data_IF_494119539040
#
_entry.id   IF_494119539040
#
_cell.length_a   1.000
_cell.length_b   1.000
_cell.length_c   1.000
_cell.angle_alpha   90.00
_cell.angle_beta   90.00
_cell.angle_gamma   90.00
#
_symmetry.space_group_name_H-M   'P 1'
#
loop_
_entity.id
_entity.type
_entity.pdbx_description
1 polymer ?
#
# COMPACT_ATOMS: atom_id res chain seq x y z
N UNK A 1 61.99 -46.20 141.91
CA UNK A 1 62.71 -45.52 141.30
C UNK A 1 62.06 -46.06 139.51
N UNK A 2 62.76 -47.05 139.82
CA UNK A 2 62.62 -48.30 138.11
C UNK A 2 61.17 -48.54 137.74
N UNK A 3 60.05 -48.70 138.58
CA UNK A 3 59.22 -49.19 137.88
C UNK A 3 58.05 -48.17 137.02
N UNK A 4 58.12 -46.62 138.04
CA UNK A 4 57.89 -45.86 137.03
C UNK A 4 58.38 -45.53 135.39
N UNK A 5 59.37 -45.54 135.50
CA UNK A 5 60.09 -45.30 134.22
C UNK A 5 60.15 -46.32 132.95
N UNK A 6 60.01 -47.62 133.82
CA UNK A 6 59.30 -48.20 132.05
C UNK A 6 57.85 -48.30 132.37
N UNK A 7 57.28 -47.70 133.11
CA UNK A 7 55.03 -47.23 132.61
C UNK A 7 55.35 -46.40 131.38
N UNK A 8 56.41 -45.27 132.27
CA UNK A 8 56.42 -44.16 130.81
C UNK A 8 56.68 -44.22 130.07
N UNK A 9 57.77 -45.22 129.26
CA UNK A 9 58.12 -45.74 127.95
C UNK A 9 57.12 -46.75 127.18
N UNK A 10 56.03 -47.49 128.02
CA UNK A 10 55.32 -48.46 127.22
C UNK A 10 54.09 -47.29 127.04
N UNK A 11 53.88 -46.19 127.78
CA UNK A 11 53.23 -45.07 127.91
C UNK A 11 53.20 -44.10 126.42
N UNK A 12 54.49 -43.80 126.11
CA UNK A 12 55.61 -43.89 125.04
C UNK A 12 55.41 -43.99 123.60
N UNK A 13 55.41 -45.56 124.24
CA UNK A 13 55.26 -46.35 122.88
C UNK A 13 54.06 -46.64 122.09
N UNK A 14 53.08 -46.71 123.15
CA UNK A 14 51.57 -46.48 122.70
C UNK A 14 51.08 -45.26 122.12
N UNK A 15 51.62 -44.17 122.47
CA UNK A 15 51.28 -43.05 122.26
C UNK A 15 51.76 -42.88 120.64
N UNK A 16 52.96 -43.53 120.43
CA UNK A 16 53.67 -43.44 118.97
C UNK A 16 52.85 -44.29 117.94
N UNK A 17 52.23 -45.58 118.55
CA UNK A 17 51.72 -46.04 117.66
C UNK A 17 50.34 -46.02 117.37
N UNK A 18 49.90 -44.88 118.31
CA UNK A 18 48.78 -44.57 118.34
C UNK A 18 48.56 -43.32 117.19
N UNK A 19 49.43 -42.42 117.76
CA UNK A 19 49.74 -41.22 116.17
C UNK A 19 50.25 -41.74 114.56
N UNK A 20 51.01 -42.81 114.79
CA UNK A 20 51.09 -43.08 113.35
C UNK A 20 49.96 -43.80 112.59
N UNK A 21 49.11 -44.46 113.63
CA UNK A 21 47.86 -45.08 113.17
C UNK A 21 46.79 -43.82 112.44
N UNK A 22 47.11 -42.95 113.72
CA UNK A 22 46.22 -41.70 113.35
C UNK A 22 46.44 -40.90 111.80
N UNK A 23 47.48 -40.99 111.91
CA UNK A 23 48.41 -40.38 110.65
C UNK A 23 47.92 -41.03 109.22
N UNK A 24 48.16 -42.72 109.02
CA UNK A 24 47.63 -43.41 108.27
C UNK A 24 46.20 -42.91 108.06
N UNK A 25 45.71 -43.12 108.67
CA UNK A 25 43.98 -42.93 108.95
C UNK A 25 43.44 -41.89 108.36
N UNK A 26 44.38 -40.54 108.65
CA UNK A 26 44.27 -39.30 108.09
C UNK A 26 44.43 -39.26 107.16
N UNK A 27 45.29 -39.34 106.21
CA UNK A 27 45.84 -39.41 104.86
C UNK A 27 44.63 -40.36 104.08
N UNK A 28 44.13 -41.34 104.24
CA UNK A 28 43.46 -42.04 103.54
C UNK A 28 41.84 -41.61 103.37
N UNK A 29 41.33 -40.80 104.77
CA UNK A 29 40.28 -39.73 104.59
C UNK A 29 40.57 -38.57 103.15
N UNK A 30 41.99 -38.30 103.72
CA UNK A 30 42.25 -37.19 102.63
C UNK A 30 42.25 -37.15 101.19
N UNK A 31 42.21 -38.51 100.51
CA UNK A 31 42.94 -39.36 99.26
C UNK A 31 41.00 -39.78 99.10
N UNK A 32 39.68 -39.79 100.26
CA UNK A 32 38.89 -40.16 99.65
C UNK A 32 37.91 -39.37 99.86
N UNK A 33 38.75 -37.90 100.19
CA UNK A 33 37.97 -36.16 100.17
C UNK A 33 38.13 -35.80 98.80
N UNK A 34 39.53 -36.37 98.69
CA UNK A 34 39.91 -35.55 97.14
C UNK A 34 38.70 -36.58 95.72
N UNK A 35 38.90 -37.51 96.10
CA UNK A 35 38.26 -38.56 95.18
C UNK A 35 37.23 -38.19 94.46
N UNK A 36 36.42 -38.20 96.01
CA UNK A 36 34.85 -37.87 95.63
C UNK A 36 34.66 -36.01 95.76
N UNK A 37 35.30 -34.89 96.12
CA UNK A 37 35.39 -33.97 95.67
C UNK A 37 35.38 -34.02 94.04
N UNK A 38 36.44 -34.61 93.48
CA UNK A 38 36.74 -34.49 91.92
C UNK A 38 35.65 -34.99 91.02
N UNK A 39 35.45 -36.10 91.76
CA UNK A 39 34.22 -36.49 90.89
C UNK A 39 32.47 -35.97 90.93
N UNK A 40 32.66 -35.60 92.21
CA UNK A 40 31.10 -34.61 92.00
C UNK A 40 31.82 -32.86 91.64
N UNK A 41 32.56 -32.45 91.05
CA UNK A 41 32.68 -31.26 90.56
C UNK A 41 32.77 -31.74 88.99
N UNK A 42 33.44 -32.93 88.76
CA UNK A 42 32.94 -33.25 87.06
C UNK A 42 31.57 -34.20 86.53
N UNK A 43 30.57 -34.09 87.38
CA UNK A 43 29.08 -34.48 87.75
C UNK A 43 28.44 -33.17 88.01
N UNK A 44 28.95 -32.51 88.33
CA UNK A 44 28.17 -30.49 88.65
C UNK A 44 28.47 -30.03 87.17
N UNK A 45 29.65 -30.15 86.78
CA UNK A 45 30.31 -29.15 85.37
C UNK A 45 29.62 -30.07 84.12
N UNK A 46 29.38 -31.26 83.78
CA UNK A 46 28.89 -32.40 82.84
C UNK A 46 26.91 -31.59 83.13
N UNK A 47 26.75 -31.90 84.02
CA UNK A 47 25.25 -31.25 84.52
C UNK A 47 24.93 -29.87 84.00
N UNK A 48 25.74 -28.86 84.15
CA UNK A 48 25.98 -27.72 83.90
C UNK A 48 26.02 -27.28 82.32
N UNK A 49 26.88 -28.24 81.85
CA UNK A 49 26.92 -27.81 80.74
C UNK A 49 25.61 -28.75 79.40
N UNK A 50 25.15 -29.60 79.96
CA UNK A 50 23.93 -30.45 79.59
C UNK A 50 23.42 -29.35 79.74
N UNK A 51 22.49 -29.09 80.58
CA UNK A 51 21.71 -27.81 80.66
C UNK A 51 21.97 -26.71 79.85
N UNK A 52 23.41 -25.83 80.23
CA UNK A 52 23.33 -24.92 78.93
C UNK A 52 22.97 -25.37 77.42
N UNK A 53 23.39 -26.30 76.98
CA UNK A 53 23.44 -26.78 75.99
C UNK A 53 21.44 -26.80 75.55
N UNK A 54 21.32 -27.59 76.05
CA UNK A 54 19.96 -28.10 76.02
C UNK A 54 18.94 -26.66 76.00
N UNK A 55 19.44 -25.92 76.95
CA UNK A 55 18.80 -24.73 76.88
C UNK A 55 18.98 -23.57 75.69
N UNK A 56 20.34 -23.25 75.04
CA UNK A 56 20.30 -22.95 73.94
C UNK A 56 19.89 -23.32 73.24
N UNK A 57 19.49 -24.89 72.39
CA UNK A 57 18.66 -25.49 71.37
C UNK A 57 17.16 -24.70 71.50
N UNK A 58 16.80 -24.93 73.19
CA UNK A 58 15.29 -24.54 73.04
C UNK A 58 15.35 -22.60 72.72
N UNK A 59 16.39 -22.23 73.03
CA UNK A 59 16.56 -20.46 72.93
C UNK A 59 16.24 -20.63 71.10
N UNK A 60 17.24 -21.41 70.26
CA UNK A 60 17.03 -21.36 68.91
C UNK A 60 16.33 -21.81 68.00
N UNK A 61 15.73 -22.71 69.20
CA UNK A 61 14.09 -23.56 68.19
C UNK A 61 13.57 -22.31 68.08
N UNK A 62 12.89 -21.58 69.66
CA UNK A 62 12.04 -20.67 69.76
C UNK A 62 12.39 -19.55 68.57
N UNK A 63 13.48 -18.92 68.60
CA UNK A 63 13.60 -17.72 68.10
C UNK A 63 13.40 -18.46 66.23
N UNK A 64 13.98 -19.41 65.80
CA UNK A 64 13.54 -19.49 64.75
C UNK A 64 11.93 -20.19 64.33
N UNK A 65 11.21 -20.45 65.17
CA UNK A 65 9.97 -20.94 64.62
C UNK A 65 9.09 -19.76 64.54
N UNK A 66 9.93 -18.67 65.58
CA UNK A 66 9.38 -16.96 65.64
C UNK A 66 9.66 -16.48 63.88
N UNK A 67 10.57 -16.26 63.78
CA UNK A 67 11.51 -15.93 62.59
C UNK A 67 10.11 -16.78 61.33
N UNK A 68 10.05 -18.11 61.14
CA UNK A 68 9.33 -18.57 60.43
C UNK A 68 7.75 -17.90 60.52
N UNK A 69 7.30 -18.16 61.90
CA UNK A 69 5.79 -17.20 62.08
C UNK A 69 5.75 -15.77 61.40
N UNK A 70 7.05 -14.75 61.47
CA UNK A 70 7.33 -13.61 60.98
C UNK A 70 7.22 -13.33 59.79
N UNK A 71 8.09 -14.73 58.77
CA UNK A 71 8.29 -14.25 57.54
C UNK A 71 6.40 -15.09 57.32
N UNK A 72 6.11 -16.00 57.31
CA UNK A 72 4.77 -16.38 57.37
C UNK A 72 3.49 -15.19 57.17
N UNK A 73 4.10 -14.46 58.20
CA UNK A 73 2.88 -13.32 57.92
C UNK A 73 3.21 -12.14 57.37
N UNK A 74 3.97 -11.96 57.21
CA UNK A 74 4.40 -10.96 56.07
C UNK A 74 4.02 -11.54 54.34
N UNK A 75 4.47 -12.60 54.42
CA UNK A 75 4.21 -13.26 52.75
C UNK A 75 2.71 -13.46 52.64
N UNK A 76 1.79 -13.45 53.75
CA UNK A 76 -0.11 -13.30 53.62
C UNK A 76 0.28 -11.83 53.45
N UNK A 77 0.77 -11.08 53.95
CA UNK A 77 0.36 -9.32 53.99
C UNK A 77 0.47 -8.84 52.37
N UNK A 78 1.99 -9.64 52.23
CA UNK A 78 2.29 -9.08 50.62
C UNK A 78 1.38 -9.49 49.85
N UNK A 79 0.65 -10.93 49.91
CA UNK A 79 -0.24 -11.59 49.12
C UNK A 79 -1.43 -10.94 48.86
N UNK A 80 -2.22 -10.48 50.44
CA UNK A 80 -3.74 -9.30 50.48
C UNK A 80 -3.15 -7.90 49.92
N UNK A 81 -2.39 -7.33 49.68
CA UNK A 81 -1.58 -6.41 49.44
C UNK A 81 -1.93 -6.10 48.15
N UNK A 82 -1.36 -7.04 47.39
CA UNK A 82 -1.24 -8.09 45.95
C UNK A 82 -2.51 -7.93 45.25
N UNK A 83 -3.40 -8.71 46.14
CA UNK A 83 -4.63 -9.18 45.03
C UNK A 83 -5.33 -7.49 45.48
N UNK A 84 -5.60 -6.88 47.18
CA UNK A 84 -6.36 -5.85 46.73
C UNK A 84 -5.75 -5.34 45.94
N UNK A 85 -4.28 -4.84 45.43
CA UNK A 85 -3.90 -3.59 44.52
C UNK A 85 -4.29 -3.78 42.98
N UNK A 86 -4.26 -5.67 42.74
CA UNK A 86 -4.91 -6.26 41.56
C UNK A 86 -6.63 -5.77 41.24
N UNK A 87 -7.16 -6.13 42.23
CA UNK A 87 -9.00 -5.84 42.18
C UNK A 87 -8.99 -4.88 42.06
N UNK A 88 -8.19 -3.35 42.89
CA UNK A 88 -8.07 -2.40 42.67
C UNK A 88 -8.01 -1.64 41.12
N UNK A 89 -6.88 -1.85 40.61
CA UNK A 89 -6.73 -1.52 38.90
C UNK A 89 -7.44 -2.47 37.85
N UNK A 90 -8.15 -3.57 38.39
CA UNK A 90 -8.98 -4.37 37.54
C UNK A 90 -10.70 -3.13 37.47
N UNK A 91 -10.71 -2.97 39.01
CA UNK A 91 -12.25 -1.75 39.09
C UNK A 91 -11.93 -0.81 38.34
N UNK A 92 -10.88 0.23 38.41
CA UNK A 92 -10.34 0.98 37.72
C UNK A 92 -10.14 1.41 36.26
N UNK A 93 -9.24 -0.29 35.91
CA UNK A 93 -9.70 -0.43 34.06
C UNK A 93 -10.79 -0.72 33.44
N UNK A 94 -11.56 -1.32 34.49
CA UNK A 94 -13.14 -1.31 33.81
C UNK A 94 -14.04 -0.20 34.03
N UNK A 95 -14.03 0.56 34.82
CA UNK A 95 -14.38 1.90 34.67
C UNK A 95 -13.65 3.02 33.52
N UNK A 96 -12.57 2.84 33.00
CA UNK A 96 -11.95 4.05 32.52
C UNK A 96 -12.28 2.62 30.98
N UNK A 97 -12.73 1.60 30.43
CA UNK A 97 -13.08 1.14 29.52
C UNK A 97 -14.38 1.88 29.37
N UNK A 98 -15.42 1.61 30.61
CA UNK A 98 -16.82 1.84 30.63
C UNK A 98 -16.94 3.78 30.16
N UNK A 99 -16.17 4.43 30.80
CA UNK A 99 -16.06 6.34 30.02
C UNK A 99 -15.58 5.97 28.62
N UNK A 100 -14.40 5.39 28.39
CA UNK A 100 -14.03 4.74 27.01
C UNK A 100 -15.57 4.76 25.55
N UNK A 101 -16.20 3.88 26.36
CA UNK A 101 -17.27 3.32 25.24
C UNK A 101 -17.80 4.47 25.47
N UNK A 102 -18.83 5.23 26.14
CA UNK A 102 -19.61 6.25 26.73
C UNK A 102 -19.26 7.21 25.87
N UNK A 103 -17.59 7.67 26.12
CA UNK A 103 -17.03 8.79 25.04
C UNK A 103 -17.40 8.73 23.92
N UNK A 104 -17.43 7.10 23.36
CA UNK A 104 -16.84 6.81 21.66
C UNK A 104 -18.67 6.65 21.12
N UNK A 105 -19.05 6.37 21.85
CA UNK A 105 -20.80 5.99 21.52
C UNK A 105 -21.66 7.79 21.24
N UNK A 106 -20.67 8.22 22.50
CA UNK A 106 -21.54 10.25 22.40
C UNK A 106 -20.96 10.99 21.24
N UNK A 107 -19.43 10.11 20.75
CA UNK A 107 -18.89 10.76 19.25
C UNK A 107 -19.53 10.29 18.36
N UNK A 108 -19.73 8.80 18.07
CA UNK A 108 -20.40 8.07 16.96
C UNK A 108 -21.91 8.96 16.58
N UNK A 109 -22.52 9.15 17.89
CA UNK A 109 -24.17 9.52 17.53
C UNK A 109 -23.75 11.13 17.17
N UNK A 110 -22.84 12.09 17.86
CA UNK A 110 -22.60 13.09 17.73
C UNK A 110 -22.35 13.64 15.98
N UNK A 111 -21.68 12.21 15.18
CA UNK A 111 -20.83 12.21 13.85
C UNK A 111 -22.70 11.85 13.02
N UNK A 112 -23.26 10.89 13.73
CA UNK A 112 -24.56 10.70 12.91
C UNK A 112 -25.27 11.88 12.92
N UNK A 113 -25.72 12.23 13.35
CA UNK A 113 -26.30 13.90 13.62
C UNK A 113 -25.61 14.85 12.72
N UNK A 114 -24.24 14.95 12.95
CA UNK A 114 -23.62 15.77 12.05
C UNK A 114 -24.09 15.38 10.93
N UNK A 115 -24.02 14.55 10.28
CA UNK A 115 -24.09 13.72 9.24
C UNK A 115 -25.48 14.01 8.52
N UNK A 116 -26.27 13.68 9.34
CA UNK A 116 -27.98 14.03 8.72
C UNK A 116 -27.71 15.16 9.02
N UNK A 117 -27.71 16.16 9.37
CA UNK A 117 -27.96 17.38 9.04
C UNK A 117 -27.15 17.76 8.01
N UNK A 118 -25.57 17.34 7.49
CA UNK A 118 -25.21 17.78 5.84
C UNK A 118 -25.76 17.42 4.92
N UNK A 119 -27.03 16.02 5.17
CA UNK A 119 -27.37 15.50 4.00
C UNK A 119 -28.39 16.15 3.81
N UNK A 120 -29.30 16.69 4.67
CA UNK A 120 -30.62 17.29 4.42
C UNK A 120 -29.86 18.94 3.98
N UNK A 121 -28.83 19.58 4.32
CA UNK A 121 -28.13 20.30 3.62
C UNK A 121 -27.97 20.66 2.25
N UNK A 122 -27.31 19.60 1.99
CA UNK A 122 -26.95 19.40 0.79
C UNK A 122 -28.18 18.88 -0.02
N UNK A 123 -29.20 18.25 0.85
CA UNK A 123 -30.32 18.47 0.00
C UNK A 123 -31.40 19.55 -0.67
N UNK A 124 -31.22 20.72 0.39
CA UNK A 124 -31.98 21.55 0.39
C UNK A 124 -31.21 22.69 -0.67
N UNK A 125 -29.89 22.02 -0.77
CA UNK A 125 -28.73 23.06 -1.68
C UNK A 125 -29.16 22.13 -3.16
N UNK A 126 -29.26 20.94 -3.06
CA UNK A 126 -29.41 20.34 -4.31
C UNK A 126 -30.73 20.86 -4.92
N UNK A 127 -31.77 20.55 -4.24
CA UNK A 127 -33.24 21.09 -4.88
C UNK A 127 -33.34 22.30 -4.95
N UNK A 128 -32.95 23.11 -4.50
CA UNK A 128 -32.91 24.60 -4.48
C UNK A 128 -31.79 25.22 -5.90
N UNK A 129 -30.44 24.19 -5.96
CA UNK A 129 -29.96 24.59 -7.50
C UNK A 129 -30.46 23.85 -8.59
N UNK A 130 -31.71 22.53 -8.44
CA UNK A 130 -31.91 22.13 -9.67
C UNK A 130 -33.32 23.34 -9.99
N UNK A 131 -33.99 23.19 -8.93
CA UNK A 131 -35.47 24.07 -9.27
C UNK A 131 -34.88 25.03 -9.62
N UNK A 132 -33.88 26.06 -9.73
CA UNK A 132 -33.51 27.17 -10.30
C UNK A 132 -32.81 26.70 -11.75
N UNK A 133 -32.07 26.20 -11.86
CA UNK A 133 -31.41 25.72 -12.91
C UNK A 133 -32.23 25.38 -14.00
N UNK A 134 -33.30 24.45 -13.11
CA UNK A 134 -34.28 23.83 -14.49
C UNK A 134 -35.70 25.00 -14.77
N UNK A 135 -35.89 26.23 -13.82
CA UNK A 135 -36.94 27.51 -14.35
C UNK A 135 -35.65 28.05 -14.85
N UNK A 136 -34.51 28.46 -14.89
CA UNK A 136 -33.59 29.81 -15.97
C UNK A 136 -34.13 28.60 -17.19
N UNK A 137 -33.46 27.51 -17.31
CA UNK A 137 -33.54 26.75 -19.15
C UNK A 137 -34.71 25.99 -19.07
N UNK A 138 -35.74 26.31 -18.46
CA UNK A 138 -37.44 26.27 -19.28
C UNK A 138 -37.54 27.85 -19.60
N UNK A 139 -37.06 28.54 -18.54
CA UNK A 139 -37.48 29.92 -19.13
C UNK A 139 -36.55 30.68 -20.63
N UNK A 140 -35.58 30.13 -20.37
CA UNK A 140 -34.61 30.44 -21.10
C UNK A 140 -35.24 29.76 -22.82
N UNK A 141 -35.79 28.43 -22.67
CA UNK A 141 -36.13 27.51 -23.52
C UNK A 141 -37.63 28.34 -23.89
N UNK A 142 -38.64 28.42 -23.61
CA UNK A 142 -39.56 29.10 -23.61
C UNK A 142 -39.63 30.35 -24.46
N UNK A 143 -38.91 30.94 -23.70
CA UNK A 143 -37.82 32.80 -24.72
C UNK A 143 -37.79 32.15 -25.60
N UNK A 144 -36.87 31.00 -26.00
CA UNK A 144 -36.43 31.04 -27.10
C UNK A 144 -37.54 30.16 -28.39
N UNK A 145 -38.41 29.66 -27.67
CA UNK A 145 -39.27 29.09 -28.64
C UNK A 145 -40.82 30.21 -29.48
N UNK A 146 -40.78 31.00 -27.67
CA UNK A 146 -41.83 32.15 -27.88
C UNK A 146 -41.32 32.96 -29.01
N UNK A 147 -40.04 33.35 -28.90
CA UNK A 147 -39.61 34.35 -30.03
C UNK A 147 -39.45 33.38 -31.78
N UNK A 148 -39.26 32.20 -31.40
CA UNK A 148 -39.52 31.53 -32.41
C UNK A 148 -40.99 31.52 -33.12
N UNK A 149 -41.68 31.40 -32.44
CA UNK A 149 -43.17 31.36 -32.52
C UNK A 149 -43.37 32.67 -33.09
N UNK A 150 -43.30 33.83 -32.65
CA UNK A 150 -42.86 35.21 -32.87
C UNK A 150 -42.83 35.52 -34.32
N UNK A 151 -41.45 34.76 -34.21
CA UNK A 151 -40.56 35.01 -35.84
C UNK A 151 -41.49 34.05 -36.85
N UNK A 152 -42.17 32.88 -36.37
CA UNK A 152 -43.04 32.17 -37.57
C UNK A 152 -45.03 32.81 -37.27
N UNK A 153 -45.02 33.70 -36.72
CA UNK A 153 -45.82 34.31 -36.72
C UNK A 153 -45.94 35.70 -37.52
N UNK A 154 -44.65 36.48 -37.63
CA UNK A 154 -44.48 37.40 -38.68
C UNK A 154 -44.31 37.06 -39.81
N UNK A 155 -43.22 35.83 -40.15
CA UNK A 155 -42.96 35.11 -40.84
C UNK A 155 -44.80 34.44 -41.59
N UNK A 156 -45.91 34.34 -41.56
CA UNK A 156 -47.12 33.65 -41.55
C UNK A 156 -47.44 35.00 -42.06
N UNK A 157 -47.68 36.65 -41.48
CA UNK A 157 -47.89 37.81 -41.88
C UNK A 157 -47.15 38.30 -43.31
N UNK A 158 -45.83 37.76 -43.65
CA UNK A 158 -45.34 38.17 -45.26
C UNK A 158 -45.65 37.44 -45.73
N UNK A 159 -46.11 36.25 -45.44
CA UNK A 159 -47.13 34.94 -46.69
C UNK A 159 -47.77 35.70 -47.75
N UNK A 160 -48.24 36.78 -47.54
CA UNK A 160 -49.07 37.87 -48.65
C UNK A 160 -47.87 38.52 -49.62
N UNK A 161 -46.85 37.78 -49.59
CA UNK A 161 -45.82 38.48 -50.11
C UNK A 161 -45.23 37.17 -50.63
N UNK A 162 -45.09 36.81 -50.27
CA UNK A 162 -44.02 35.00 -50.42
C UNK A 162 -43.57 34.64 -52.05
N UNK A 163 -44.85 34.80 -53.06
CA UNK A 163 -44.74 34.26 -54.04
C UNK A 163 -43.95 34.84 -54.95
N UNK A 164 -42.48 35.21 -54.44
CA UNK A 164 -41.65 36.00 -55.37
C UNK A 164 -40.32 35.93 -55.25
N UNK A 165 -39.96 35.20 -54.12
CA UNK A 165 -38.53 35.23 -53.09
C UNK A 165 -38.12 33.45 -53.35
N UNK A 166 -38.55 32.33 -53.95
CA UNK A 166 -38.39 30.90 -54.30
C UNK A 166 -37.13 31.01 -55.29
N UNK A 167 -37.28 32.15 -55.85
CA UNK A 167 -35.76 32.35 -56.88
C UNK A 167 -34.88 32.77 -56.23
N UNK A 168 -34.73 32.69 -54.90
CA UNK A 168 -33.27 33.73 -54.44
C UNK A 168 -32.69 32.59 -53.81
N UNK A 169 -33.32 30.91 -53.49
CA UNK A 169 -32.84 30.13 -52.62
C UNK A 169 -31.68 29.18 -53.22
N UNK A 170 -32.16 29.65 -54.79
CA UNK A 170 -31.33 29.02 -56.68
C UNK A 170 -30.38 29.88 -56.38
N UNK A 171 -30.27 31.19 -56.20
CA UNK A 171 -29.04 32.37 -56.20
C UNK A 171 -28.79 32.21 -55.60
N UNK A 172 -28.51 31.77 -54.10
CA UNK A 172 -27.07 31.24 -53.11
C UNK A 172 -26.51 30.78 -53.58
N UNK A 173 -27.04 29.34 -54.22
CA UNK A 173 -26.78 28.16 -54.25
C UNK A 173 -25.74 28.27 -55.74
N UNK A 174 -25.55 28.83 -56.73
CA UNK A 174 -25.07 29.66 -57.75
C UNK A 174 -24.05 29.86 -57.68
N UNK A 175 -22.88 30.92 -56.39
CA UNK A 175 -21.54 30.94 -56.56
C UNK A 175 -20.50 29.63 -55.93
N UNK A 176 -19.69 29.60 -56.72
CA UNK A 176 -18.82 28.55 -56.45
C UNK A 176 -18.20 28.33 -55.34
N UNK A 177 -18.08 29.93 -54.36
CA UNK A 177 -17.17 29.95 -53.24
C UNK A 177 -18.11 29.24 -52.24
N UNK A 178 -19.12 29.66 -52.31
CA UNK A 178 -19.65 29.16 -51.21
C UNK A 178 -20.85 27.77 -51.01
N UNK A 179 -20.73 27.34 -52.15
CA UNK A 179 -20.98 25.83 -52.56
C UNK A 179 -19.61 24.80 -51.91
N UNK A 180 -18.04 24.94 -52.32
CA UNK A 180 -17.02 25.02 -51.51
C UNK A 180 -16.68 25.04 -50.32
N UNK A 181 -17.79 25.84 -49.36
CA UNK A 181 -17.87 26.05 -48.38
C UNK A 181 -18.75 25.20 -47.32
N UNK A 182 -19.73 24.77 -48.20
CA UNK A 182 -20.78 23.40 -47.53
C UNK A 182 -20.15 21.79 -47.87
N UNK A 183 -19.36 21.66 -48.84
CA UNK A 183 -18.24 20.83 -49.03
C UNK A 183 -17.56 20.28 -47.76
N UNK A 184 -16.73 21.38 -47.31
CA UNK A 184 -15.81 21.62 -46.67
C UNK A 184 -15.97 21.32 -45.04
N UNK A 185 -17.66 21.84 -44.80
CA UNK A 185 -18.21 21.92 -43.81
C UNK A 185 -18.92 20.50 -43.66
N UNK A 186 -19.49 20.22 -44.79
CA UNK A 186 -19.75 18.52 -44.32
C UNK A 186 -18.51 17.65 -44.41
N UNK A 187 -17.87 17.83 -44.91
CA UNK A 187 -16.15 16.95 -44.19
C UNK A 187 -15.80 16.90 -43.06
N UNK A 188 -16.05 18.31 -42.12
CA UNK A 188 -15.77 18.79 -40.97
C UNK A 188 -16.66 17.88 -39.93
N UNK A 189 -17.71 18.10 -40.58
CA UNK A 189 -18.84 17.49 -39.82
C UNK A 189 -19.04 16.08 -39.51
N UNK A 190 -18.11 15.26 -40.25
CA UNK A 190 -17.96 14.07 -40.30
C UNK A 190 -16.87 13.43 -39.69
N UNK A 191 -15.45 14.22 -39.95
CA UNK A 191 -14.37 13.97 -38.98
C UNK A 191 -14.48 14.42 -37.67
N UNK A 192 -15.15 15.45 -37.36
CA UNK A 192 -15.15 15.98 -35.72
C UNK A 192 -15.75 15.37 -35.06
N UNK A 193 -16.86 14.52 -35.98
CA UNK A 193 -18.44 13.56 -34.96
C UNK A 193 -17.45 11.94 -34.64
N UNK A 194 -16.50 12.03 -35.30
CA UNK A 194 -16.35 10.49 -35.26
C UNK A 194 -14.86 10.32 -34.58
N UNK A 195 -13.70 11.27 -34.72
CA UNK A 195 -12.38 11.36 -34.26
C UNK A 195 -12.45 12.59 -33.67
N UNK A 196 -11.80 11.90 -32.36
CA UNK A 196 -11.60 13.21 -31.46
C UNK A 196 -10.56 14.48 -31.89
N UNK A 197 -10.31 15.90 -31.38
CA UNK A 197 -9.21 16.88 -31.52
C UNK A 197 -8.15 16.36 -31.58
N UNK A 198 -7.16 15.15 -30.79
CA UNK A 198 -6.26 14.84 -30.81
C UNK A 198 -5.59 14.35 -32.28
N UNK A 199 -6.61 13.28 -32.42
CA UNK A 199 -6.27 12.78 -33.99
C UNK A 199 -6.33 13.24 -35.56
N UNK A 200 -6.92 14.89 -35.49
CA UNK A 200 -6.66 15.56 -36.70
C UNK A 200 -6.07 16.24 -36.51
N UNK A 201 -5.53 17.38 -38.10
CA UNK A 201 -5.20 18.79 -37.93
C UNK A 201 -6.27 19.29 -38.82
N UNK A 202 -6.96 20.51 -38.76
CA UNK A 202 -7.30 21.29 -39.64
C UNK A 202 -6.63 22.45 -40.36
N UNK A 203 -6.73 22.51 -41.51
CA UNK A 203 -6.24 23.03 -42.38
C UNK A 203 -4.53 23.34 -41.73
N UNK A 204 -3.98 22.10 -42.66
CA UNK A 204 -2.58 21.77 -41.89
C UNK A 204 -1.59 21.80 -43.31
N UNK A 205 -0.72 21.99 -43.33
CA UNK A 205 0.33 22.23 -44.49
C UNK A 205 0.66 20.59 -44.02
N UNK A 206 0.77 19.65 -45.01
CA UNK A 206 1.32 18.21 -44.87
C UNK A 206 2.61 18.00 -45.47
N UNK A 207 3.21 18.73 -46.44
CA UNK A 207 4.20 19.07 -47.00
C UNK A 207 5.29 19.95 -46.29
N UNK A 208 6.21 19.56 -45.40
CA UNK A 208 7.10 21.01 -45.08
C UNK A 208 7.65 22.00 -45.61
N UNK A 209 7.44 22.90 -46.11
CA UNK A 209 7.61 24.12 -46.39
C UNK A 209 6.85 24.36 -47.82
N UNK A 210 5.27 23.78 -47.73
CA UNK A 210 4.46 24.41 -48.81
C UNK A 210 3.87 25.45 -48.11
N UNK A 211 2.74 26.16 -49.15
CA UNK A 211 2.08 26.89 -48.58
C UNK A 211 0.62 26.34 -48.71
N UNK A 212 0.33 25.56 -49.36
CA UNK A 212 -0.73 24.62 -49.79
C UNK A 212 -1.41 23.58 -48.44
N UNK A 213 -2.18 24.21 -47.93
CA UNK A 213 -3.36 23.74 -46.78
C UNK A 213 -4.52 22.23 -47.16
N UNK A 214 -4.22 21.22 -46.45
CA UNK A 214 -5.05 20.15 -46.75
C UNK A 214 -6.29 20.51 -46.04
N UNK A 215 -7.45 20.45 -46.12
CA UNK A 215 -8.77 20.53 -45.29
C UNK A 215 -8.59 20.15 -44.14
N UNK A 216 -7.95 18.56 -43.96
CA UNK A 216 -8.16 17.93 -43.00
C UNK A 216 -6.99 16.68 -43.22
N UNK A 217 -6.18 16.82 -41.85
CA UNK A 217 -5.11 15.36 -41.81
C UNK A 217 -5.53 14.78 -40.99
N UNK A 218 -5.31 13.59 -40.80
CA UNK A 218 -5.91 12.47 -39.90
C UNK A 218 -4.10 11.89 -39.29
N UNK A 219 -3.81 11.74 -38.00
CA UNK A 219 -2.66 11.13 -37.48
C UNK A 219 -2.95 9.62 -36.92
N UNK A 220 -2.58 9.38 -38.09
CA UNK A 220 -1.90 7.67 -38.12
C UNK A 220 -1.01 7.43 -37.38
N UNK A 221 -0.95 6.59 -36.30
CA UNK A 221 0.15 5.96 -35.68
C UNK A 221 1.37 5.22 -36.86
N UNK A 222 2.32 6.12 -36.91
CA UNK A 222 3.98 5.49 -37.55
C UNK A 222 4.50 4.60 -36.87
N UNK A 223 5.80 4.39 -37.76
CA UNK A 223 6.46 2.92 -37.32
C UNK A 223 7.86 3.49 -36.28
N UNK A 224 7.31 4.64 -35.94
CA UNK A 224 8.32 5.14 -34.74
C UNK A 224 7.59 4.94 -33.49
N UNK A 225 8.14 5.35 -32.26
CA UNK A 225 7.50 5.95 -30.87
C UNK A 225 7.24 7.45 -31.05
N UNK A 226 6.10 7.74 -31.74
CA UNK A 226 5.89 9.05 -31.15
C UNK A 226 5.80 9.99 -32.50
N UNK A 227 5.73 9.16 -33.44
CA UNK A 227 5.96 9.82 -34.81
C UNK A 227 4.64 9.41 -35.44
N UNK A 228 3.44 10.49 -35.75
CA UNK A 228 2.43 10.28 -36.75
C UNK A 228 2.80 10.70 -37.77
N UNK A 229 2.02 9.89 -39.05
CA UNK A 229 2.21 9.91 -40.27
C UNK A 229 0.58 10.79 -40.51
N UNK A 230 0.57 11.62 -41.81
CA UNK A 230 -0.47 12.26 -42.16
C UNK A 230 -1.38 11.81 -42.94
N UNK A 231 -2.59 11.54 -42.83
CA UNK A 231 -3.58 11.11 -44.22
C UNK A 231 -4.73 12.42 -44.65
N UNK A 232 -4.23 12.62 -45.51
CA UNK A 232 -4.53 14.24 -46.20
C UNK A 232 -5.91 13.28 -46.70
N UNK A 233 -7.30 14.52 -46.57
CA UNK A 233 -8.21 14.25 -46.85
C UNK A 233 -8.47 15.37 -47.33
N UNK A 234 -9.27 16.11 -48.87
CA UNK A 234 -9.66 17.30 -49.16
C UNK A 234 -10.50 17.11 -50.08
N UNK A 235 -11.13 17.91 -50.15
CA UNK A 235 -13.01 17.97 -50.75
C UNK A 235 -12.69 18.39 -51.80
N UNK A 236 -13.71 18.24 -52.96
CA UNK A 236 -14.11 18.11 -54.48
C UNK A 236 -15.08 18.14 -55.16
N UNK A 237 -15.17 19.30 -55.50
CA UNK A 237 -17.44 19.31 -55.91
C UNK A 237 -17.27 19.77 -57.04
N UNK A 238 -16.44 18.75 -58.26
CA UNK A 238 -17.34 19.33 -59.62
C UNK A 238 -18.49 19.64 -59.98
N UNK A 239 -19.17 20.93 -59.30
CA UNK A 239 -20.75 20.68 -59.17
C UNK A 239 -21.08 21.25 -61.03
N UNK A 240 -20.02 21.82 -61.66
CA UNK A 240 -20.85 22.40 -63.05
C UNK A 240 -21.05 21.52 -63.96
N UNK A 241 -20.12 20.47 -63.74
CA UNK A 241 -19.76 18.73 -64.50
C UNK A 241 -20.92 17.84 -63.91
N UNK A 242 -21.25 17.81 -62.60
CA UNK A 242 -22.18 17.31 -62.21
C UNK A 242 -23.88 17.74 -62.55
N UNK A 243 -24.19 18.95 -62.74
CA UNK A 243 -25.15 19.54 -62.83
C UNK A 243 -26.07 19.18 -64.02
N UNK A 244 -24.44 19.44 -65.46
CA UNK A 244 -24.77 19.21 -66.60
C UNK A 244 -25.06 17.99 -66.73
N UNK A 245 -24.24 16.73 -65.97
CA UNK A 245 -24.89 15.45 -66.01
C UNK A 245 -26.22 14.94 -65.87
N UNK A 246 -26.67 15.38 -64.56
CA UNK A 246 -28.29 15.53 -64.24
C UNK A 246 -29.08 16.26 -65.02
N UNK A 247 -28.53 17.43 -65.93
CA UNK A 247 -29.71 17.73 -66.88
C UNK A 247 -29.54 17.40 -68.02
N UNK A 248 -28.60 16.34 -68.26
CA UNK A 248 -28.68 15.45 -69.79
C UNK A 248 -29.31 14.27 -69.16
N UNK A 249 -29.13 13.61 -68.24
CA UNK A 249 -30.14 12.44 -67.34
C UNK A 249 -32.05 12.95 -67.78
N UNK A 250 -32.28 14.46 -67.22
CA UNK A 250 -33.59 14.77 -67.45
C UNK A 250 -34.01 14.62 -68.34
N UNK A 251 -33.22 15.48 -69.32
CA UNK A 251 -33.44 15.40 -70.71
C UNK A 251 -33.33 14.11 -71.69
N UNK A 252 -32.70 12.99 -71.40
CA UNK A 252 -33.07 11.69 -71.81
C UNK A 252 -32.10 11.47 -73.00
N UNK A 253 -31.41 12.21 -73.00
CA UNK A 253 -30.51 12.51 -74.23
C UNK A 253 -28.61 11.38 -74.07
N UNK A 254 -28.98 10.47 -74.72
CA UNK A 254 -28.01 9.34 -74.29
C UNK A 254 -26.34 9.65 -74.46
N UNK A 255 -26.14 10.37 -75.73
CA UNK A 255 -25.19 10.92 -76.12
C UNK A 255 -24.63 12.15 -75.19
N UNK A 256 -25.65 13.13 -74.68
CA UNK A 256 -25.00 14.17 -73.80
C UNK A 256 -24.99 13.95 -72.89
N UNK A 257 -25.53 12.74 -72.07
CA UNK A 257 -24.99 11.75 -70.68
C UNK A 257 -23.70 11.34 -71.22
N UNK A 258 -23.46 10.63 -72.22
CA UNK A 258 -22.05 10.18 -72.57
C UNK A 258 -21.17 10.88 -72.06
N UNK A 259 -21.05 12.49 -73.25
CA UNK A 259 -20.38 13.79 -72.99
C UNK A 259 -20.16 14.36 -71.96
N UNK A 260 -20.87 14.40 -71.16
CA UNK A 260 -20.84 14.93 -69.90
C UNK A 260 -20.41 13.86 -68.63
N UNK A 261 -20.51 13.09 -68.37
CA UNK A 261 -19.99 11.97 -67.61
C UNK A 261 -18.21 11.87 -68.19
N UNK A 262 -18.13 11.88 -69.26
CA UNK A 262 -16.33 11.90 -69.59
C UNK A 262 -16.19 13.55 -69.06
N UNK A 263 -16.85 14.47 -69.39
CA UNK A 263 -16.08 15.26 -68.64
C UNK A 263 -15.86 15.60 -67.30
N UNK A 264 -17.07 15.23 -66.54
CA UNK A 264 -16.78 15.15 -64.98
C UNK A 264 -15.87 14.28 -64.56
N UNK A 265 -15.88 12.99 -65.30
CA UNK A 265 -14.49 12.00 -65.06
C UNK A 265 -13.52 12.43 -65.06
N UNK A 266 -12.99 13.45 -65.94
CA UNK A 266 -11.74 14.17 -66.48
C UNK A 266 -11.56 15.20 -65.03
N UNK A 267 -12.46 15.83 -65.36
CA UNK A 267 -12.70 16.95 -64.17
C UNK A 267 -11.93 16.50 -63.04
N UNK A 268 -12.37 15.15 -62.27
CA UNK A 268 -12.36 14.55 -61.18
C UNK A 268 -10.67 14.16 -61.42
N UNK A 269 -10.51 13.40 -62.43
CA UNK A 269 -9.06 12.79 -62.54
C UNK A 269 -7.64 14.63 -62.17
N UNK A 270 -8.34 15.34 -63.21
CA UNK A 270 -7.45 16.93 -62.67
C UNK A 270 -7.45 16.71 -61.01
N UNK A 271 -8.39 16.67 -60.41
CA UNK A 271 -8.46 17.19 -59.14
C UNK A 271 -7.72 16.50 -58.03
N UNK A 272 -7.46 14.96 -58.62
CA UNK A 272 -6.65 13.43 -57.88
C UNK A 272 -5.94 13.87 -58.36
N UNK A 273 -5.38 14.04 -59.35
CA UNK A 273 -3.47 14.69 -59.74
C UNK A 273 -3.36 15.84 -58.60
N UNK A 274 -4.07 16.68 -58.14
CA UNK A 274 -3.67 17.83 -57.86
C UNK A 274 -3.00 17.90 -56.48
N UNK A 275 -4.53 17.09 -55.59
CA UNK A 275 -4.36 16.45 -54.35
C UNK A 275 -3.28 15.74 -53.83
N UNK A 276 -2.50 14.55 -55.10
CA UNK A 276 -1.49 14.10 -55.47
C UNK A 276 -0.49 15.08 -54.93
N UNK A 277 -0.44 16.04 -55.85
CA UNK A 277 1.56 16.82 -55.86
C UNK A 277 1.39 18.06 -55.15
N UNK A 278 0.26 18.07 -54.42
CA UNK A 278 0.14 19.18 -53.35
C UNK A 278 0.44 18.10 -51.86
N UNK A 279 -0.07 17.72 -51.46
CA UNK A 279 -0.37 17.09 -50.42
C UNK A 279 0.02 15.66 -50.30
N UNK A 280 0.70 14.76 -50.82
CA UNK A 280 1.54 13.70 -50.67
C UNK A 280 3.11 14.10 -51.06
N UNK A 281 3.16 13.53 -49.87
CA UNK A 281 5.31 13.75 -49.41
C UNK A 281 5.30 12.21 -48.75
N UNK A 282 5.29 10.85 -48.75
CA UNK A 282 5.85 9.97 -47.88
C UNK A 282 7.52 10.27 -47.68
N UNK A 283 8.04 10.24 -46.58
CA UNK A 283 7.26 9.58 -45.31
C UNK A 283 6.41 10.48 -44.65
N UNK A 284 6.68 11.94 -44.17
CA UNK A 284 5.47 12.60 -43.43
C UNK A 284 3.76 12.04 -43.68
N UNK A 285 3.64 11.66 -44.91
CA UNK A 285 2.54 11.52 -44.87
C UNK A 285 2.28 10.09 -45.51
N UNK A 286 0.74 9.20 -45.75
CA UNK A 286 0.54 8.51 -46.12
C UNK A 286 1.00 8.05 -47.69
N UNK A 287 1.02 6.83 -48.05
CA UNK A 287 1.43 6.61 -49.67
C UNK A 287 0.00 6.94 -50.36
N UNK A 288 -0.85 7.45 -49.88
CA UNK A 288 -1.93 7.65 -50.40
C UNK A 288 -3.33 9.02 -50.14
N UNK A 289 -3.57 9.48 -50.75
CA UNK A 289 -4.58 10.68 -50.17
C UNK A 289 -5.96 9.63 -50.05
N UNK A 290 -7.11 10.84 -49.56
CA UNK A 290 -8.63 10.85 -49.61
C UNK A 290 -9.13 11.85 -50.45
N UNK A 291 -9.86 11.70 -51.55
CA UNK A 291 -10.51 12.93 -51.96
C UNK A 291 -11.79 12.63 -51.69
N UNK A 292 -12.91 13.60 -51.15
CA UNK A 292 -13.98 13.28 -50.50
C UNK A 292 -15.25 13.69 -51.74
N UNK A 293 -15.95 13.38 -51.75
CA UNK A 293 -17.10 13.83 -52.69
C UNK A 293 -18.17 14.33 -51.93
N UNK A 294 -18.60 15.41 -51.50
CA UNK A 294 -19.88 15.80 -50.74
C UNK A 294 -21.34 15.08 -50.66
N UNK A 295 -21.70 14.60 -52.32
CA UNK A 295 -23.35 14.24 -52.51
C UNK A 295 -22.21 12.69 -53.03
N UNK A 296 -23.35 12.07 -52.27
CA UNK A 296 -23.20 9.99 -52.65
C UNK A 296 -23.85 9.87 -54.20
N UNK A 297 -24.44 10.97 -54.61
CA UNK A 297 -24.96 10.86 -56.05
C UNK A 297 -23.76 11.15 -56.85
N UNK A 298 -22.55 11.66 -56.46
CA UNK A 298 -21.78 12.47 -57.44
C UNK A 298 -20.48 10.87 -57.12
N UNK A 299 -20.39 10.57 -56.39
CA UNK A 299 -19.70 9.47 -55.24
C UNK A 299 -20.09 8.17 -56.61
N UNK A 300 -21.39 8.06 -56.56
CA UNK A 300 -21.87 7.25 -56.99
C UNK A 300 -21.53 6.53 -58.54
N UNK A 301 -21.68 7.95 -59.33
CA UNK A 301 -21.19 8.20 -60.90
C UNK A 301 -19.43 7.58 -61.27
N UNK A 302 -18.72 7.80 -60.09
CA UNK A 302 -17.00 7.39 -60.25
C UNK A 302 -17.42 6.34 -59.93
N UNK A 303 -18.14 5.72 -58.73
CA UNK A 303 -17.81 3.74 -58.49
C UNK A 303 -18.41 3.10 -59.91
N UNK A 304 -19.58 3.33 -60.37
CA UNK A 304 -20.23 3.30 -61.67
C UNK A 304 -19.17 2.57 -62.96
N UNK A 305 -17.95 3.24 -62.89
CA UNK A 305 -16.53 3.13 -63.63
C UNK A 305 -15.76 2.25 -62.92
N UNK A 306 -15.80 0.94 -62.60
CA UNK A 306 -14.40 0.58 -62.04
C UNK A 306 -13.09 0.71 -62.24
N UNK A 307 -12.83 0.93 -63.74
CA UNK A 307 -11.79 0.95 -64.62
C UNK A 307 -11.17 2.32 -64.04
N UNK A 308 -11.75 3.22 -64.05
CA UNK A 308 -11.63 4.47 -63.22
C UNK A 308 -11.41 5.33 -62.24
N UNK A 309 -12.22 4.44 -60.93
CA UNK A 309 -11.92 4.46 -59.85
C UNK A 309 -10.62 3.86 -59.33
N UNK A 310 -10.27 2.58 -60.14
CA UNK A 310 -9.09 1.71 -59.54
C UNK A 310 -7.82 2.32 -60.24
N UNK A 311 -8.39 3.28 -61.80
CA UNK A 311 -6.80 3.91 -62.02
C UNK A 311 -7.05 5.19 -61.37
N UNK A 312 -7.47 5.96 -60.72
CA UNK A 312 -7.20 7.13 -59.48
C UNK A 312 -6.32 5.95 -58.02
N UNK A 313 -6.97 5.05 -57.42
CA UNK A 313 -6.03 4.67 -56.54
C UNK A 313 -4.58 4.46 -57.16
N UNK A 314 -4.35 3.62 -58.11
CA UNK A 314 -3.13 3.03 -58.54
C UNK A 314 -2.29 3.92 -59.12
N UNK A 315 -2.60 4.83 -59.98
CA UNK A 315 -1.51 5.53 -61.15
C UNK A 315 -1.62 7.06 -59.79
N UNK A 316 -2.90 7.86 -59.46
CA UNK A 316 -2.56 9.05 -59.07
C UNK A 316 -2.07 8.73 -57.12
N UNK A 317 -2.33 7.59 -56.55
CA UNK A 317 -2.79 7.31 -55.20
C UNK A 317 -3.50 7.54 -54.70
N UNK A 318 -5.10 8.13 -55.11
CA UNK A 318 -6.14 9.05 -54.61
C UNK A 318 -7.16 7.91 -53.99
N UNK A 319 -7.96 7.84 -52.71
CA UNK A 319 -8.91 6.91 -52.69
C UNK A 319 -10.11 7.82 -52.86
N UNK A 320 -11.02 7.65 -53.56
CA UNK A 320 -12.40 8.26 -53.48
C UNK A 320 -13.41 8.15 -52.68
N UNK A 321 -13.79 8.48 -51.63
CA UNK A 321 -14.75 8.84 -50.46
C UNK A 321 -16.24 9.57 -50.56
N UNK A 322 -17.51 8.73 -50.55
CA UNK A 322 -18.34 9.85 -50.20
C UNK A 322 -19.01 9.85 -48.92
N UNK A 323 -19.83 10.71 -48.40
CA UNK A 323 -20.55 10.77 -47.12
C UNK A 323 -20.13 9.68 -46.21
N UNK A 324 -21.30 8.61 -46.48
CA UNK A 324 -21.07 7.14 -46.36
C UNK A 324 -19.76 6.45 -46.11
N UNK A 325 -19.12 6.62 -47.20
CA UNK A 325 -18.08 5.74 -47.18
C UNK A 325 -16.47 6.14 -46.77
N UNK A 326 -17.13 7.31 -46.21
CA UNK A 326 -15.99 7.82 -45.23
C UNK A 326 -16.25 7.73 -43.89
N UNK A 327 -17.45 8.14 -43.90
CA UNK A 327 -18.15 7.64 -41.99
C UNK A 327 -17.71 6.48 -41.51
N UNK A 328 -17.74 5.37 -42.62
CA UNK A 328 -17.04 4.10 -42.77
C UNK A 328 -15.38 3.69 -42.32
N UNK A 329 -15.13 4.73 -42.79
CA UNK A 329 -13.21 4.40 -43.08
C UNK A 329 -12.99 5.32 -42.03
N UNK A 330 -13.58 6.17 -41.43
CA UNK A 330 -13.10 6.76 -39.96
C UNK A 330 -13.19 6.17 -39.00
N UNK A 331 -14.48 5.24 -38.93
CA UNK A 331 -15.09 4.52 -37.71
C UNK A 331 -14.46 3.54 -37.82
N UNK A 332 -13.96 2.72 -38.94
CA UNK A 332 -12.60 1.33 -38.90
C UNK A 332 -11.56 1.69 -38.14
N UNK A 333 -11.21 3.28 -39.21
CA UNK A 333 -9.66 3.60 -38.22
C UNK A 333 -9.85 4.21 -36.75
N UNK A 334 -10.68 4.74 -36.59
CA UNK A 334 -11.10 5.07 -35.07
C UNK A 334 -11.26 3.37 -33.98
N UNK A 335 -11.42 2.84 -34.50
CA UNK A 335 -11.55 1.35 -33.57
C UNK A 335 -10.18 0.98 -33.60
N UNK A 336 -9.42 0.97 -34.85
CA UNK A 336 -8.18 0.60 -35.12
C UNK A 336 -7.04 1.63 -33.54
N UNK A 337 -7.53 2.62 -33.86
CA UNK A 337 -6.86 3.53 -33.15
C UNK A 337 -7.33 3.29 -31.29
N UNK A 338 -8.23 3.00 -31.02
CA UNK A 338 -8.53 2.89 -29.53
C UNK A 338 -7.78 1.45 -29.14
N UNK A 339 -7.82 0.71 -29.83
CA UNK A 339 -6.75 -0.86 -30.05
C UNK A 339 -5.71 -0.73 -29.82
N UNK A 340 -5.09 0.14 -30.54
CA UNK A 340 -3.77 0.50 -30.30
C UNK A 340 -2.86 1.44 -28.85
N UNK A 341 -3.80 1.82 -28.47
CA UNK A 341 -3.82 2.90 -27.66
C UNK A 341 -4.15 2.38 -26.82
N UNK A 342 -4.94 0.77 -26.49
CA UNK A 342 -5.12 -0.05 -25.44
C UNK A 342 -3.95 -1.09 -25.29
N UNK A 343 -3.32 -1.21 -26.39
CA UNK A 343 -2.27 -2.00 -26.29
C UNK A 343 -1.23 -1.55 -25.62
N UNK A 344 -0.51 -0.67 -25.94
CA UNK A 344 0.45 0.51 -25.36
C UNK A 344 0.13 1.24 -23.96
N UNK A 345 -0.84 1.29 -23.33
CA UNK A 345 -1.00 1.07 -22.29
C UNK A 345 -1.03 0.04 -21.34
N UNK A 346 -1.34 -1.02 -21.84
CA UNK A 346 -0.81 -2.29 -21.69
C UNK A 346 0.24 -2.78 -21.19
N UNK A 347 1.15 -2.33 -22.46
CA UNK A 347 2.87 -2.33 -22.48
C UNK A 347 3.34 -1.59 -21.04
N UNK A 348 3.01 -0.17 -21.22
CA UNK A 348 3.12 0.57 -19.91
C UNK A 348 2.83 -0.21 -18.71
N UNK A 349 2.17 -0.64 -18.83
CA UNK A 349 1.37 -1.32 -17.13
C UNK A 349 2.25 -2.69 -16.99
N UNK A 350 2.26 -3.43 -17.84
CA UNK A 350 3.52 -4.54 -18.07
C UNK A 350 5.14 -3.71 -17.63
N UNK A 351 5.51 -3.03 -18.22
CA UNK A 351 6.55 -2.08 -17.87
C UNK A 351 6.66 -1.73 -16.04
N UNK A 352 5.47 -1.07 -15.74
CA UNK A 352 5.57 -0.45 -14.32
C UNK A 352 5.25 -1.60 -13.54
N UNK A 353 4.68 -2.95 -13.91
CA UNK A 353 4.48 -4.03 -12.86
C UNK A 353 5.70 -4.70 -12.74
N UNK A 354 6.60 -4.68 -13.86
CA UNK A 354 7.67 -5.28 -14.16
C UNK A 354 9.20 -4.49 -13.05
N UNK A 355 8.45 -3.35 -12.64
CA UNK A 355 9.42 -2.40 -11.93
C UNK A 355 9.42 -3.22 -10.76
N UNK A 356 7.53 -2.91 -10.37
CA UNK A 356 7.01 -3.02 -9.08
C UNK A 356 7.87 -4.57 -8.40
N UNK A 357 7.64 -5.96 -9.90
CA UNK A 357 8.21 -6.95 -9.29
C UNK A 357 9.92 -6.94 -9.04
N UNK A 358 10.59 -6.23 -9.30
CA UNK A 358 11.99 -6.04 -8.88
C UNK A 358 12.06 -5.52 -7.91
N UNK A 359 11.30 -4.41 -7.44
CA UNK A 359 11.26 -3.67 -5.97
C UNK A 359 10.89 -5.13 -4.88
N UNK A 360 9.78 -5.53 -5.23
CA UNK A 360 9.30 -6.59 -4.07
C UNK A 360 10.35 -7.84 -4.12
N UNK A 361 11.18 -8.25 -4.90
CA UNK A 361 12.37 -9.12 -4.94
C UNK A 361 13.29 -8.63 -4.19
N UNK A 362 13.75 -7.56 -4.25
CA UNK A 362 14.50 -6.41 -3.14
C UNK A 362 14.29 -6.36 -2.11
N UNK A 363 12.90 -6.36 -1.22
CA UNK A 363 12.66 -6.39 -0.10
C UNK A 363 12.27 -7.58 0.63
N UNK A 364 11.71 -8.86 -0.36
CA UNK A 364 12.63 -10.25 0.17
C UNK A 364 13.58 -10.21 0.64
N UNK A 365 14.93 -9.84 0.12
CA UNK A 365 16.14 -10.16 0.09
C UNK A 365 16.24 -9.62 1.64
N UNK A 366 16.17 -8.39 1.79
CA UNK A 366 16.12 -7.61 3.03
C UNK A 366 15.27 -7.87 4.17
N UNK A 367 14.16 -8.37 3.96
CA UNK A 367 13.44 -9.59 4.89
C UNK A 367 14.29 -10.65 5.30
N UNK A 368 14.54 -11.54 4.35
CA UNK A 368 15.66 -12.93 4.40
C UNK A 368 17.10 -12.32 5.43
N UNK A 369 17.37 -11.19 4.94
CA UNK A 369 19.00 -10.59 6.03
C UNK A 369 18.24 -10.41 7.12
N UNK A 370 16.99 -9.80 7.58
CA UNK A 370 16.51 -9.50 8.69
C UNK A 370 16.18 -10.88 9.37
N UNK A 371 15.38 -11.67 8.95
CA UNK A 371 15.12 -13.08 9.87
C UNK A 371 16.48 -13.94 9.90
N UNK A 372 17.26 -13.71 9.00
CA UNK A 372 18.44 -14.49 9.51
C UNK A 372 19.62 -13.29 10.26
N UNK A 373 19.74 -12.04 10.65
CA UNK A 373 19.70 -11.14 11.94
C UNK A 373 18.88 -11.58 13.30
N UNK A 374 17.66 -12.04 13.42
CA UNK A 374 16.74 -12.07 14.42
C UNK A 374 17.43 -13.86 14.84
N UNK A 375 17.31 -15.01 14.09
CA UNK A 375 17.45 -15.82 14.18
C UNK A 375 19.34 -15.84 14.96
N UNK A 376 20.15 -15.06 14.44
CA UNK A 376 21.63 -15.18 15.35
C UNK A 376 21.42 -14.41 16.36
N UNK A 377 20.13 -13.20 16.49
CA UNK A 377 19.98 -12.79 17.84
C UNK A 377 19.94 -13.83 19.13
N UNK A 378 18.79 -14.45 18.73
CA UNK A 378 18.71 -15.68 19.09
C UNK A 378 19.40 -16.43 19.65
N UNK A 379 20.41 -17.00 18.60
CA UNK A 379 20.88 -17.87 18.82
C UNK A 379 22.50 -17.49 20.01
N UNK A 380 22.58 -16.21 19.81
CA UNK A 380 23.23 -15.62 21.04
C UNK A 380 22.42 -15.54 22.45
N UNK A 381 21.15 -14.84 22.23
CA UNK A 381 20.39 -15.37 23.14
C UNK A 381 20.03 -16.52 24.00
N UNK A 382 20.18 -17.85 23.36
CA UNK A 382 20.36 -18.91 23.61
C UNK A 382 22.20 -19.66 24.37
N UNK A 383 22.76 -19.40 23.96
CA UNK A 383 24.46 -19.44 23.89
C UNK A 383 24.38 -18.65 25.47
N UNK A 384 24.11 -17.34 25.81
CA UNK A 384 24.11 -16.82 27.03
C UNK A 384 23.01 -17.16 28.27
N UNK A 385 22.02 -17.51 27.92
CA UNK A 385 21.48 -18.46 28.49
C UNK A 385 22.30 -19.44 29.21
N UNK A 386 22.43 -20.19 28.49
CA UNK A 386 22.89 -21.78 28.83
C UNK A 386 24.51 -21.94 29.20
N UNK A 387 25.35 -20.62 28.68
CA UNK A 387 26.83 -21.15 28.94
C UNK A 387 27.36 -19.80 30.10
N UNK A 388 25.92 -18.75 30.36
CA UNK A 388 26.60 -17.55 31.43
C UNK A 388 25.71 -18.40 32.79
N UNK A 389 24.73 -18.85 32.74
CA UNK A 389 23.89 -19.10 33.57
C UNK A 389 24.21 -20.55 34.49
N UNK A 390 25.02 -21.51 33.64
CA UNK A 390 25.67 -22.30 34.08
C UNK A 390 27.14 -22.25 34.64
N UNK A 391 28.09 -21.36 33.97
CA UNK A 391 28.74 -20.79 35.07
C UNK A 391 28.52 -20.06 36.00
N UNK A 392 27.55 -19.29 36.42
CA UNK A 392 27.25 -18.66 37.21
C UNK A 392 26.70 -19.81 38.12
N UNK A 393 25.90 -20.33 37.72
CA UNK A 393 24.81 -21.59 38.71
C UNK A 393 26.30 -22.37 39.38
N UNK A 394 27.41 -22.74 38.50
CA UNK A 394 28.74 -23.48 38.89
C UNK A 394 29.66 -22.41 39.61
N UNK A 395 29.67 -21.55 39.70
CA UNK A 395 30.55 -20.86 41.08
C UNK A 395 29.74 -20.67 41.95
N UNK A 396 28.43 -20.36 41.84
CA UNK A 396 27.82 -20.54 42.96
C UNK A 396 27.53 -21.25 44.05
N UNK A 397 27.60 -22.59 43.26
CA UNK A 397 27.81 -24.09 44.01
C UNK A 397 29.27 -24.23 44.68
N UNK A 398 30.06 -23.74 44.04
CA UNK A 398 31.21 -23.35 44.41
C UNK A 398 31.69 -22.40 45.72
N UNK A 399 30.88 -21.06 45.84
CA UNK A 399 30.95 -20.58 46.79
C UNK A 399 30.17 -21.39 48.09
N UNK A 400 29.04 -21.89 48.26
CA UNK A 400 28.54 -22.91 49.10
C UNK A 400 29.62 -24.12 49.45
N UNK A 401 30.73 -24.31 48.81
CA UNK A 401 31.33 -25.30 48.98
C UNK A 401 32.40 -24.62 49.80
N UNK A 402 32.80 -23.24 49.77
CA UNK A 402 34.12 -22.69 50.24
C UNK A 402 33.76 -22.04 51.82
N UNK A 403 32.52 -22.52 52.21
CA UNK A 403 32.52 -22.37 53.99
C UNK A 403 32.92 -23.54 54.52
N UNK A 404 33.20 -24.42 53.88
CA UNK A 404 34.10 -25.65 54.81
C UNK A 404 35.20 -25.90 54.78
N UNK A 405 35.92 -25.12 54.04
CA UNK A 405 37.96 -25.56 53.83
C UNK A 405 38.59 -24.76 54.64
N UNK A 406 38.34 -23.64 55.36
CA UNK A 406 39.21 -23.30 56.08
C UNK A 406 39.17 -23.48 57.47
N UNK A 407 38.42 -24.54 57.88
CA UNK A 407 39.15 -25.15 59.54
C UNK A 407 39.95 -26.63 59.12
N UNK A 408 40.19 -26.95 57.68
CA UNK A 408 40.87 -28.64 57.58
C UNK A 408 42.79 -28.10 57.62
N UNK A 409 42.85 -26.71 57.46
CA UNK A 409 44.50 -26.66 56.84
C UNK A 409 45.19 -26.43 58.51
N UNK A 410 44.50 -27.00 59.50
CA UNK A 410 45.39 -26.87 61.21
C UNK A 410 46.15 -28.33 61.25
N UNK A 411 45.81 -29.39 60.39
CA UNK A 411 46.30 -30.93 60.90
C UNK A 411 47.20 -31.23 59.06
N UNK A 412 48.82 -31.41 59.71
CA UNK A 412 49.12 -31.71 58.50
C UNK A 412 49.68 -32.93 58.46
N UNK A 413 49.77 -33.81 57.82
CA UNK A 413 50.47 -34.74 57.08
C UNK A 413 51.10 -35.12 55.64
N UNK A 414 52.20 -35.51 55.38
CA UNK A 414 52.76 -35.39 53.96
C UNK A 414 52.68 -36.54 53.42
N UNK A 415 52.80 -36.08 52.29
CA UNK A 415 52.83 -36.49 50.30
C UNK A 415 53.51 -37.91 50.36
N UNK A 416 52.22 -38.64 49.42
CA UNK A 416 52.76 -39.46 48.64
C UNK A 416 52.85 -39.24 46.91
N UNK A 417 54.19 -39.03 46.31
CA UNK A 417 54.17 -39.44 44.51
C UNK A 417 53.46 -39.91 43.92
N UNK A 418 53.53 -39.93 42.79
CA UNK A 418 53.61 -40.65 41.69
C UNK A 418 52.03 -41.07 40.41
N UNK A 419 51.90 -40.16 39.75
CA UNK A 419 52.89 -40.40 38.42
C UNK A 419 52.25 -39.37 37.22
N UNK A 420 52.60 -38.96 36.30
CA UNK A 420 52.18 -38.92 35.13
C UNK A 420 51.31 -39.69 34.01
N UNK A 421 50.44 -39.21 33.20
CA UNK A 421 50.71 -39.15 32.07
C UNK A 421 49.81 -38.19 31.17
N UNK A 422 50.13 -38.06 30.23
CA UNK A 422 49.53 -36.71 29.10
C UNK A 422 49.37 -37.41 28.30
N UNK A 423 47.80 -37.23 27.47
CA UNK A 423 47.85 -37.10 26.40
C UNK A 423 45.93 -36.78 25.58
#
# INVERSE_FOLDING_TARGET
MDLILLVLVLALIGLAAYSFVSIKHLQSRLEKALDNNADNLSDQLTYQLDMANKTQLLELSTVMNRQQNELFQQLMDIRDTLHQGLAENRDRSDQRLEVMTQSLSQSVKSLQDSNEKRLEEMRHTVEEKLEKTLKNRLQTSFEAVSKQLESVNQGLGEMRTVAKDVGTLNKVLSNTKTRGILGELQLGQIVEDIMTANQYEREFATVSGSSDRVEYAIKLPGNGQGDYIYLPIDSKFPLEDYYRLEDAYEAGDRAAIETSRKALLAAIKRFAKSIHSKYLNPPETTNFGIMFLPTEGLYSEVVRNPAFFDSLRREENIVVAGPSTLSALLNSLSVGFKTLNLQKNADDISKILGNVKLEFEKFGGLLAKAQKQLNTANHTLDQLMSTRTKAIVRALATVEDYQDQSTQSLLHIPLLEEADDED
#
